data_IF_974574650298
#
_entry.id   IF_974574650298
#
_cell.length_a   1.000
_cell.length_b   1.000
_cell.length_c   1.000
_cell.angle_alpha   90.00
_cell.angle_beta   90.00
_cell.angle_gamma   90.00
#
_symmetry.space_group_name_H-M   'P 1'
#
loop_
_entity.id
_entity.type
_entity.pdbx_description
1 polymer ?
#
# COMPACT_ATOMS: atom_id res chain seq x y z
N UNK A 1 -7.50 36.98 37.91
CA UNK A 1 -6.37 35.52 38.26
C UNK A 1 -7.23 34.11 37.56
N UNK A 2 -8.15 33.74 38.68
CA UNK A 2 -9.17 32.48 38.53
C UNK A 2 -10.20 32.45 37.38
N UNK A 3 -10.61 33.37 36.58
CA UNK A 3 -11.08 33.74 36.01
C UNK A 3 -10.61 33.65 34.21
N UNK A 4 -8.96 33.58 34.17
CA UNK A 4 -8.00 33.30 33.12
C UNK A 4 -7.89 31.89 32.93
N UNK A 5 -7.98 31.02 34.21
CA UNK A 5 -7.67 29.54 33.76
C UNK A 5 -8.96 28.93 33.70
N UNK A 6 -10.15 28.97 33.90
CA UNK A 6 -11.38 28.85 33.32
C UNK A 6 -11.77 28.75 31.89
N UNK A 7 -11.41 29.92 31.16
CA UNK A 7 -11.22 30.56 29.99
C UNK A 7 -10.31 29.20 29.28
N UNK A 8 -9.23 29.01 29.40
CA UNK A 8 -8.32 28.50 29.40
C UNK A 8 -8.74 26.88 28.86
N UNK A 9 -9.43 26.20 29.93
CA UNK A 9 -9.49 24.72 30.18
C UNK A 9 -10.72 24.65 29.20
N UNK A 10 -11.92 25.75 28.94
CA UNK A 10 -13.11 25.75 28.06
C UNK A 10 -12.14 25.60 26.71
N UNK A 11 -11.25 26.40 26.39
CA UNK A 11 -10.86 25.97 24.89
C UNK A 11 -9.87 25.20 24.60
N UNK A 12 -9.31 24.12 25.40
CA UNK A 12 -8.72 23.36 25.37
C UNK A 12 -9.33 21.88 25.07
N UNK A 13 -10.93 21.77 25.10
CA UNK A 13 -11.52 20.89 24.59
C UNK A 13 -12.34 20.90 23.47
N UNK A 14 -12.19 22.61 22.97
CA UNK A 14 -13.01 22.58 21.31
C UNK A 14 -12.33 22.16 20.40
N UNK A 15 -10.68 22.20 20.67
CA UNK A 15 -9.37 21.30 20.00
C UNK A 15 -9.25 19.83 19.39
N UNK A 16 -10.05 18.87 20.11
CA UNK A 16 -10.29 17.79 20.02
C UNK A 16 -11.37 17.16 19.65
N UNK A 17 -12.40 18.06 19.06
CA UNK A 17 -13.22 18.22 18.37
C UNK A 17 -12.55 17.57 16.77
N UNK A 18 -11.97 17.23 16.50
CA UNK A 18 -11.59 16.83 15.03
C UNK A 18 -12.39 15.86 14.42
N UNK A 19 -12.37 16.55 13.18
CA UNK A 19 -13.55 15.93 12.03
C UNK A 19 -12.85 14.49 11.71
N UNK A 20 -13.05 13.75 12.59
CA UNK A 20 -12.99 11.79 12.32
C UNK A 20 -14.39 11.15 11.96
N UNK A 21 -15.22 12.19 11.86
CA UNK A 21 -16.78 11.35 11.90
C UNK A 21 -17.59 11.77 10.26
N UNK A 22 -17.01 12.30 9.25
CA UNK A 22 -17.05 12.94 8.05
C UNK A 22 -16.58 12.06 7.00
N UNK A 23 -16.01 10.58 7.10
CA UNK A 23 -15.28 9.77 5.88
C UNK A 23 -16.57 8.58 5.45
N UNK A 24 -17.44 9.71 4.21
CA UNK A 24 -17.86 8.60 3.68
C UNK A 24 -17.46 7.19 3.45
N UNK A 25 -18.06 6.24 2.84
CA UNK A 25 -17.47 4.94 1.76
C UNK A 25 -16.21 5.63 1.42
N UNK A 26 -14.72 4.87 1.64
CA UNK A 26 -13.63 5.41 0.74
C UNK A 26 -14.02 4.37 -0.76
N UNK A 27 -14.52 4.97 -1.64
CA UNK A 27 -14.52 4.40 -3.15
C UNK A 27 -13.63 4.97 -3.77
N UNK A 28 -12.43 3.80 -4.36
CA UNK A 28 -11.12 4.30 -4.72
C UNK A 28 -11.36 3.76 -6.28
N UNK A 29 -10.44 4.48 -6.95
CA UNK A 29 -10.65 4.62 -8.32
C UNK A 29 -10.62 2.50 -8.92
N UNK A 30 -10.39 1.84 -9.58
CA UNK A 30 -10.22 0.59 -10.37
C UNK A 30 -9.89 1.04 -11.80
N UNK A 31 -8.38 0.63 -11.89
CA UNK A 31 -7.63 0.76 -13.06
C UNK A 31 -8.07 -0.43 -13.60
N UNK A 32 -8.69 -0.12 -14.83
CA UNK A 32 -8.98 -1.38 -15.59
C UNK A 32 -8.82 -1.08 -17.05
N UNK A 33 -8.74 -1.62 -17.92
CA UNK A 33 -8.38 -1.24 -19.62
C UNK A 33 -9.54 -1.40 -20.01
N UNK A 34 -10.64 -1.56 -19.55
CA UNK A 34 -12.11 -1.95 -19.81
C UNK A 34 -13.00 -1.57 -18.74
N UNK A 35 -14.04 -0.91 -19.72
CA UNK A 35 -15.22 -0.11 -18.41
C UNK A 35 -16.59 -1.10 -18.66
N UNK A 36 -17.00 -2.00 -17.94
CA UNK A 36 -18.03 -2.50 -17.96
C UNK A 36 -19.07 -2.22 -17.36
N UNK A 37 -18.90 -0.96 -16.60
CA UNK A 37 -19.90 -0.27 -16.16
C UNK A 37 -20.86 0.34 -17.36
N UNK A 38 -22.26 0.71 -16.51
CA UNK A 38 -23.55 1.46 -17.45
C UNK A 38 -22.81 2.27 -17.55
N UNK A 39 -23.72 3.10 -18.52
CA UNK A 39 -23.02 4.60 -18.87
C UNK A 39 -22.73 5.46 -18.33
N UNK A 40 -21.31 6.09 -18.25
CA UNK A 40 -21.19 7.73 -17.46
C UNK A 40 -20.14 6.75 -16.08
N UNK A 41 -20.62 5.59 -15.68
CA UNK A 41 -19.91 4.97 -14.77
C UNK A 41 -18.39 4.67 -14.39
N UNK A 42 -17.56 4.37 -13.68
CA UNK A 42 -15.69 4.21 -14.01
C UNK A 42 -16.32 2.72 -13.29
N UNK A 43 -15.65 1.72 -13.19
CA UNK A 43 -14.94 0.72 -12.03
C UNK A 43 -14.32 1.19 -10.86
N UNK A 44 -14.88 1.24 -9.52
CA UNK A 44 -14.50 1.56 -8.45
C UNK A 44 -14.50 0.49 -7.65
N UNK A 45 -13.52 0.31 -6.48
CA UNK A 45 -12.92 -0.72 -5.59
C UNK A 45 -13.45 -0.26 -4.63
N UNK A 46 -14.34 -0.88 -3.30
CA UNK A 46 -14.91 -0.38 -2.33
C UNK A 46 -14.61 -1.72 -1.36
N UNK A 47 -13.76 -1.60 -0.31
CA UNK A 47 -13.68 -2.48 0.50
C UNK A 47 -12.94 -3.65 -0.36
N UNK A 48 -12.86 -4.22 -1.06
CA UNK A 48 -12.44 -4.94 -1.95
C UNK A 48 -13.20 -5.61 -3.22
N UNK A 49 -14.06 -5.12 -2.93
CA UNK A 49 -15.47 -5.34 -4.12
C UNK A 49 -15.23 -4.57 -5.25
N UNK A 50 -15.11 -4.91 -6.34
CA UNK A 50 -15.46 -4.33 -7.63
C UNK A 50 -16.70 -3.86 -7.96
N UNK A 51 -17.27 -2.04 -7.92
CA UNK A 51 -18.62 -2.20 -8.39
C UNK A 51 -18.53 -0.42 -9.43
N UNK A 52 -19.82 0.15 -9.87
CA UNK A 52 -19.83 0.95 -10.60
C UNK A 52 -19.75 2.22 -9.99
N UNK A 53 -19.26 3.59 -10.09
CA UNK A 53 -19.52 4.36 -9.22
C UNK A 53 -18.41 5.33 -9.99
N UNK A 54 -18.61 6.23 -9.16
CA UNK A 54 -17.39 7.67 -8.80
C UNK A 54 -16.80 7.52 -7.71
N UNK A 55 -15.19 7.32 -8.24
CA UNK A 55 -14.11 7.67 -7.12
C UNK A 55 -14.23 8.76 -6.59
N UNK A 56 -14.61 8.90 -5.01
CA UNK A 56 -13.97 10.17 -4.08
C UNK A 56 -12.18 10.16 -3.71
N UNK A 57 -11.90 8.87 -3.73
CA UNK A 57 -10.50 9.10 -3.55
C UNK A 57 -9.11 9.10 -4.78
N UNK A 58 -7.82 10.16 -4.19
CA UNK A 58 -7.10 9.94 -5.49
C UNK A 58 -6.37 9.06 -5.32
N UNK A 59 -6.30 8.32 -4.76
CA UNK A 59 -5.18 6.90 -4.22
C UNK A 59 -5.98 5.47 -4.86
N UNK A 60 -4.87 4.51 -5.07
CA UNK A 60 -5.83 3.37 -5.16
C UNK A 60 -6.27 2.43 -4.27
N UNK A 61 -7.05 1.40 -4.12
CA UNK A 61 -7.04 0.35 -2.98
C UNK A 61 -6.34 -0.67 -2.53
N UNK A 62 -5.11 -0.32 -3.91
CA UNK A 62 -4.00 -1.64 -3.33
C UNK A 62 -2.71 -0.80 -2.77
N UNK A 63 -2.60 0.53 -3.41
CA UNK A 63 -2.17 1.65 -2.44
C UNK A 63 -2.56 1.48 -0.96
N UNK A 64 -3.47 1.81 -0.96
CA UNK A 64 -4.18 2.09 1.12
C UNK A 64 -3.99 0.81 1.03
N UNK A 65 -4.03 -0.67 1.06
CA UNK A 65 -4.16 -1.55 1.45
C UNK A 65 -2.54 -2.52 1.69
N UNK A 66 -1.54 -1.28 0.60
CA UNK A 66 0.11 -1.80 1.16
C UNK A 66 0.32 -1.97 2.43
N UNK A 67 0.89 -2.38 3.04
CA UNK A 67 1.41 -2.66 4.46
C UNK A 67 2.32 -1.93 4.34
N UNK A 68 3.24 -1.23 4.99
CA UNK A 68 4.81 -0.87 5.22
C UNK A 68 5.24 -1.71 5.92
N UNK A 69 5.51 -2.78 5.28
CA UNK A 69 6.60 -3.66 5.83
C UNK A 69 8.10 -2.91 4.89
N UNK A 70 9.03 -2.89 5.88
CA UNK A 70 10.27 -2.95 5.43
C UNK A 70 10.69 -4.29 4.36
N UNK A 71 10.79 -4.24 3.39
CA UNK A 71 11.11 -5.35 2.31
C UNK A 71 12.91 -5.12 2.58
N UNK A 72 13.41 -6.61 3.01
CA UNK A 72 14.80 -6.73 3.07
C UNK A 72 15.32 -7.03 1.24
N UNK A 73 15.92 -6.21 0.94
CA UNK A 73 16.76 -6.65 -0.62
C UNK A 73 17.61 -7.12 0.27
N UNK A 74 17.56 -8.42 -0.59
CA UNK A 74 18.59 -9.34 -0.95
C UNK A 74 19.12 -9.14 -2.25
N UNK A 75 20.53 -8.65 -2.34
CA UNK A 75 21.12 -8.96 -3.62
C UNK A 75 21.66 -10.17 -3.73
N UNK A 76 20.72 -10.54 -4.90
CA UNK A 76 21.07 -12.24 -5.26
C UNK A 76 22.37 -12.16 -6.22
N UNK A 77 23.57 -13.01 -5.14
CA UNK A 77 24.77 -12.88 -5.63
C UNK A 77 24.80 -14.20 -6.59
N UNK A 78 25.37 -14.01 -8.07
CA UNK A 78 25.46 -14.99 -8.91
C UNK A 78 26.18 -16.28 -8.79
N UNK A 79 27.24 -15.87 -7.78
CA UNK A 79 28.02 -16.72 -7.77
C UNK A 79 27.61 -17.90 -6.81
N UNK A 80 26.71 -17.71 -5.87
CA UNK A 80 25.71 -18.86 -5.27
C UNK A 80 25.17 -20.32 -6.16
N UNK A 81 25.04 -19.79 -7.37
CA UNK A 81 24.25 -20.84 -8.21
C UNK A 81 24.86 -22.70 -8.63
N UNK A 82 26.10 -22.10 -8.80
CA UNK A 82 27.27 -23.16 -9.01
C UNK A 82 27.84 -23.63 -7.58
N UNK A 83 27.12 -25.03 -7.16
CA UNK A 83 27.42 -26.13 -6.21
C UNK A 83 29.08 -27.12 -6.61
N UNK A 84 29.19 -26.43 -8.04
CA UNK A 84 30.47 -26.75 -8.39
C UNK A 84 31.53 -25.49 -8.59
N UNK A 85 31.00 -24.37 -8.21
CA UNK A 85 31.99 -23.42 -8.23
C UNK A 85 33.13 -22.67 -7.76
N UNK A 86 33.74 -24.08 -6.52
CA UNK A 86 34.72 -23.87 -6.01
C UNK A 86 35.52 -25.28 -6.69
N UNK A 87 35.06 -25.90 -7.48
CA UNK A 87 35.25 -27.53 -7.74
C UNK A 87 36.48 -27.22 -9.23
N UNK A 88 37.29 -27.73 -9.50
CA UNK A 88 38.53 -27.70 -10.50
C UNK A 88 37.77 -28.78 -11.64
N UNK A 89 36.89 -28.52 -13.03
CA UNK A 89 36.74 -29.60 -13.35
C UNK A 89 37.32 -29.22 -15.18
N UNK A 90 39.01 -29.71 -15.43
CA UNK A 90 39.01 -29.53 -16.60
C UNK A 90 38.58 -30.61 -17.54
N UNK A 91 38.21 -30.25 -19.18
CA UNK A 91 37.52 -30.60 -19.99
C UNK A 91 38.85 -31.90 -20.28
N UNK A 92 37.75 -33.21 -20.48
CA UNK A 92 38.50 -34.41 -20.89
C UNK A 92 38.58 -35.12 -19.47
N UNK A 93 38.75 -34.37 -18.35
CA UNK A 93 38.75 -35.36 -16.98
C UNK A 93 37.24 -35.76 -16.86
N UNK A 94 37.44 -37.35 -15.96
CA UNK A 94 36.20 -37.74 -15.68
C UNK A 94 36.12 -37.49 -13.65
N UNK A 95 35.59 -36.52 -13.98
CA UNK A 95 35.43 -35.69 -12.29
C UNK A 95 36.17 -34.24 -12.07
N UNK A 96 35.62 -33.76 -11.05
CA UNK A 96 36.11 -32.53 -10.23
C UNK A 96 36.58 -32.65 -9.32
N UNK A 97 37.55 -31.72 -9.08
CA UNK A 97 38.53 -32.23 -7.69
C UNK A 97 38.76 -30.70 -7.20
#
# INVERSE_FOLDING_TARGET
>A
MRYLSSLAAGLALAVLATPGFAEGPRVYAYESAVNYCPAGLQPVSLNGVICCGQPNQAQSYQQVMAHPVRKKIRHYSPRARSARAHLNCPAGAKGCY
#
